data_IF_054491166492
#
_entry.id   IF_054491166492
#
_cell.length_a   1.000
_cell.length_b   1.000
_cell.length_c   1.000
_cell.angle_alpha   90.00
_cell.angle_beta   90.00
_cell.angle_gamma   90.00
#
_symmetry.space_group_name_H-M   'P 1'
#
loop_
_entity.id
_entity.type
_entity.pdbx_description
1 polymer ?
#
# COMPACT_ATOMS: atom_id res chain seq x y z
N UNK A 1 21.45 14.64 -4.00
CA UNK A 1 20.66 13.44 -4.13
C UNK A 1 20.91 12.53 -5.20
N UNK A 2 21.39 11.61 -4.83
CA UNK A 2 21.73 10.43 -6.29
C UNK A 2 20.35 9.56 -6.63
N UNK A 3 20.56 9.31 -7.68
CA UNK A 3 19.61 8.70 -8.62
C UNK A 3 19.94 7.58 -9.51
N UNK A 4 19.60 6.19 -8.97
CA UNK A 4 19.81 5.60 -9.69
C UNK A 4 18.80 4.64 -10.72
N UNK A 5 19.02 5.46 -11.52
CA UNK A 5 18.15 4.72 -13.06
C UNK A 5 18.43 3.34 -13.69
N UNK A 6 17.97 2.43 -12.75
CA UNK A 6 17.90 1.17 -12.98
C UNK A 6 16.81 0.29 -12.28
N UNK A 7 16.40 -0.71 -12.90
CA UNK A 7 15.90 -1.46 -12.26
C UNK A 7 16.58 -3.36 -12.06
N UNK A 8 17.65 -3.27 -12.40
CA UNK A 8 18.58 -4.36 -11.95
C UNK A 8 18.92 -4.66 -10.54
N UNK A 9 18.63 -5.73 -10.18
CA UNK A 9 19.01 -6.28 -8.78
C UNK A 9 20.38 -5.74 -8.71
N UNK A 10 20.94 -6.00 -9.50
CA UNK A 10 22.58 -6.29 -9.56
C UNK A 10 23.40 -4.48 -9.46
N UNK A 11 22.72 -3.77 -10.41
CA UNK A 11 23.39 -2.66 -10.19
C UNK A 11 22.68 -1.87 -9.24
N UNK A 12 21.56 -2.29 -8.86
CA UNK A 12 21.38 -1.38 -7.40
C UNK A 12 22.09 -1.74 -6.50
N UNK A 13 22.56 -2.93 -6.03
CA UNK A 13 23.77 -3.82 -5.14
C UNK A 13 24.95 -3.18 -5.42
N UNK A 14 25.14 -2.99 -6.70
CA UNK A 14 26.74 -2.17 -7.02
C UNK A 14 26.89 -1.11 -6.38
N UNK A 15 25.95 -0.42 -6.92
CA UNK A 15 25.81 1.11 -6.63
C UNK A 15 26.07 1.66 -5.23
N UNK A 16 25.00 0.64 -4.54
CA UNK A 16 24.50 1.60 -3.03
C UNK A 16 25.41 0.24 -2.35
N UNK A 17 26.69 -0.35 -2.28
CA UNK A 17 27.79 -1.12 -1.83
C UNK A 17 28.73 0.15 -2.13
N UNK A 18 28.47 1.00 -2.52
CA UNK A 18 30.13 2.06 -2.81
C UNK A 18 30.09 2.68 -1.61
N UNK A 19 28.99 2.55 -0.79
CA UNK A 19 28.78 3.55 0.66
C UNK A 19 29.50 2.37 1.77
N UNK A 20 30.24 3.16 2.51
CA UNK A 20 31.01 2.25 3.54
C UNK A 20 30.12 1.50 4.33
N UNK A 21 30.69 0.04 4.76
CA UNK A 21 30.00 -0.52 5.30
C UNK A 21 29.69 -0.38 6.89
N UNK A 22 30.03 0.87 7.46
CA UNK A 22 30.07 1.12 8.60
C UNK A 22 28.74 2.10 8.69
N UNK A 23 28.38 2.70 7.60
CA UNK A 23 27.24 3.64 7.35
C UNK A 23 25.67 2.68 7.05
N UNK A 24 26.52 1.53 5.87
CA UNK A 24 25.10 0.95 5.75
C UNK A 24 24.53 -0.11 7.13
N UNK A 25 25.76 -0.56 8.04
CA UNK A 25 25.46 -0.78 9.00
C UNK A 25 24.21 -0.26 10.18
N UNK A 26 24.34 1.12 10.61
CA UNK A 26 23.61 1.78 10.87
C UNK A 26 22.72 2.25 10.55
N UNK A 27 22.06 1.62 9.32
CA UNK A 27 20.58 1.70 8.68
C UNK A 27 19.82 1.08 9.26
N UNK A 28 18.71 1.31 10.17
CA UNK A 28 18.19 0.51 11.40
C UNK A 28 16.93 0.32 10.22
N UNK A 29 16.25 1.03 9.47
CA UNK A 29 14.89 0.72 8.21
C UNK A 29 15.02 0.94 7.07
N UNK A 30 14.12 0.17 6.28
CA UNK A 30 14.55 1.05 4.83
C UNK A 30 13.37 0.03 4.26
N UNK A 31 13.02 1.56 4.05
CA UNK A 31 11.04 1.44 3.04
C UNK A 31 11.29 1.42 2.05
N UNK A 32 10.49 0.35 0.87
CA UNK A 32 10.57 -0.19 -0.39
C UNK A 32 9.07 0.01 -0.95
N UNK A 33 9.17 0.20 -1.72
CA UNK A 33 7.42 -0.42 -2.88
C UNK A 33 7.68 -1.80 -2.69
N UNK A 34 6.40 -2.08 -3.02
CA UNK A 34 5.93 -3.76 -2.91
C UNK A 34 6.85 -5.07 -4.15
N UNK A 35 7.60 -4.40 -4.96
CA UNK A 35 8.39 -4.69 -5.86
C UNK A 35 9.40 -6.13 -5.51
N UNK A 36 9.35 -7.55 -5.84
CA UNK A 36 10.10 -8.01 -4.89
C UNK A 36 11.41 -8.34 -4.83
N UNK A 37 12.39 -7.35 -6.55
CA UNK A 37 13.22 -7.61 -6.15
C UNK A 37 14.22 -6.49 -4.86
N UNK A 38 13.44 -5.99 -4.59
CA UNK A 38 13.81 -4.89 -3.18
C UNK A 38 14.72 -6.06 -2.32
N UNK A 39 13.56 -7.35 -2.03
CA UNK A 39 14.21 -7.83 -0.68
C UNK A 39 15.67 -8.61 -0.58
N UNK A 40 15.64 -8.74 -1.82
CA UNK A 40 17.51 -9.20 -2.23
C UNK A 40 18.32 -8.32 -1.89
N UNK A 41 18.21 -7.11 -2.51
CA UNK A 41 18.80 -6.11 -2.61
C UNK A 41 19.10 -5.08 -1.09
N UNK A 42 17.94 -5.08 -0.53
CA UNK A 42 17.83 -4.55 1.31
C UNK A 42 18.78 -5.33 2.12
N UNK A 43 18.48 -7.12 2.06
CA UNK A 43 19.24 -7.86 2.88
C UNK A 43 20.52 -7.97 2.55
N UNK A 44 21.12 -7.89 0.43
CA UNK A 44 22.57 -7.52 0.62
C UNK A 44 23.18 -6.38 1.14
N UNK A 45 22.41 -5.13 0.73
CA UNK A 45 23.30 -4.00 1.12
C UNK A 45 23.11 -3.57 2.28
N UNK A 46 22.14 -3.52 3.15
CA UNK A 46 21.99 -3.28 4.45
C UNK A 46 21.37 -4.30 5.36
N UNK A 47 22.58 -5.04 6.00
CA UNK A 47 22.24 -6.69 6.48
C UNK A 47 21.74 -6.48 8.14
N UNK A 48 21.74 -4.98 8.55
CA UNK A 48 21.33 -4.89 9.82
C UNK A 48 19.58 -3.99 9.67
N UNK A 49 19.25 -3.78 8.26
CA UNK A 49 17.87 -2.89 8.41
C UNK A 49 17.04 -3.78 8.58
N UNK A 50 15.49 -3.53 9.08
CA UNK A 50 14.59 -3.90 9.01
C UNK A 50 14.25 -3.32 7.43
N UNK A 51 13.29 -4.73 6.55
CA UNK A 51 12.85 -4.25 5.59
C UNK A 51 11.15 -3.89 5.56
N UNK A 52 10.88 -2.55 5.33
CA UNK A 52 9.72 -2.33 5.54
C UNK A 52 9.13 -2.06 4.21
N UNK A 53 7.69 -2.51 3.96
CA UNK A 53 6.88 -2.03 2.96
C UNK A 53 5.51 -0.98 3.10
N UNK A 54 6.21 -0.02 2.14
CA UNK A 54 5.28 1.52 2.32
C UNK A 54 3.71 1.09 2.25
N UNK A 55 3.18 1.60 3.08
CA UNK A 55 1.56 1.62 3.22
C UNK A 55 0.85 2.17 2.41
N UNK A 56 1.67 2.74 1.21
CA UNK A 56 0.81 3.87 -0.10
C UNK A 56 0.72 2.56 -1.12
N UNK A 57 1.94 1.79 -0.98
CA UNK A 57 1.91 1.03 -2.06
C UNK A 57 1.33 -0.19 -1.73
N UNK A 58 0.61 -0.39 -0.81
CA UNK A 58 0.12 -1.75 -0.31
C UNK A 58 -1.16 -0.98 -0.28
N UNK A 59 -1.83 -0.06 -0.06
CA UNK A 59 -3.24 0.58 -0.29
C UNK A 59 -3.70 0.76 -1.28
N UNK A 60 -2.35 1.42 -2.62
CA UNK A 60 -2.69 1.53 -3.74
C UNK A 60 -3.25 -0.43 -4.49
N UNK A 61 -2.30 -1.15 -4.44
CA UNK A 61 -2.92 -2.50 -4.72
C UNK A 61 -4.77 -2.68 -4.45
N UNK A 62 -4.25 -2.55 -2.93
CA UNK A 62 -6.20 -2.85 -2.36
C UNK A 62 -6.73 -1.92 -3.32
N UNK A 63 -6.66 -0.40 -3.33
CA UNK A 63 -7.39 0.52 -4.38
C UNK A 63 -7.97 -0.41 -5.68
N UNK A 64 -6.47 -1.23 -6.38
CA UNK A 64 -6.73 -1.07 -7.68
C UNK A 64 -7.37 -2.43 -7.66
N UNK A 65 -7.77 -3.10 -6.72
CA UNK A 65 -8.80 -4.65 -6.68
C UNK A 65 -9.96 -4.25 -6.55
N UNK A 66 -10.16 -2.67 -5.78
CA UNK A 66 -11.77 -2.56 -5.12
C UNK A 66 -12.02 -2.03 -6.74
N UNK A 67 -11.02 -0.80 -7.92
CA UNK A 67 -11.55 -0.34 -8.96
C UNK A 67 -11.77 -1.73 -9.82
N UNK A 68 -11.41 -2.88 -10.23
CA UNK A 68 -11.43 -4.06 -11.14
C UNK A 68 -12.84 -4.31 -10.41
N UNK A 69 -13.52 -4.83 -9.09
CA UNK A 69 -14.67 -4.87 -8.68
C UNK A 69 -15.64 -3.87 -9.40
N UNK A 70 -15.03 -2.81 -8.78
CA UNK A 70 -16.42 -1.76 -9.69
C UNK A 70 -16.14 -1.48 -11.01
N UNK A 71 -15.81 -2.15 -11.98
CA UNK A 71 -15.38 -2.29 -13.20
C UNK A 71 -16.83 -3.44 -13.81
N UNK A 72 -16.40 -4.60 -13.02
CA UNK A 72 -17.17 -5.53 -12.90
C UNK A 72 -18.77 -5.59 -12.70
N UNK A 73 -19.12 -4.60 -11.64
CA UNK A 73 -20.10 -4.51 -11.70
C UNK A 73 -21.16 -3.35 -13.02
N UNK A 74 -20.12 -2.93 -13.69
CA UNK A 74 -20.37 -2.43 -15.36
C UNK A 74 -21.12 -0.84 -14.75
N UNK A 75 -21.03 -0.59 -13.24
CA UNK A 75 -20.83 0.96 -12.54
C UNK A 75 -20.54 2.12 -13.84
N UNK A 76 -21.54 3.03 -14.01
CA UNK A 76 -21.52 3.99 -15.17
C UNK A 76 -21.41 5.34 -14.36
N UNK A 77 -22.11 5.34 -12.74
CA UNK A 77 -21.99 6.21 -12.36
C UNK A 77 -20.49 7.52 -12.29
N UNK A 78 -20.23 8.74 -12.95
CA UNK A 78 -19.27 9.37 -12.83
C UNK A 78 -18.75 9.29 -11.88
N UNK A 79 -17.22 9.77 -11.81
CA UNK A 79 -16.72 9.49 -10.17
C UNK A 79 -16.84 8.64 -9.27
N UNK A 80 -17.47 7.42 -9.22
CA UNK A 80 -17.31 6.69 -8.60
C UNK A 80 -16.49 5.87 -8.13
N UNK A 81 -15.09 5.92 -8.78
CA UNK A 81 -14.38 5.33 -8.56
C UNK A 81 -13.49 6.44 -7.71
N UNK A 82 -13.82 7.73 -7.53
CA UNK A 82 -13.10 8.68 -6.65
C UNK A 82 -13.90 8.37 -5.23
N UNK A 83 -14.56 8.47 -4.96
CA UNK A 83 -15.68 8.26 -3.72
C UNK A 83 -15.35 6.69 -3.33
N UNK A 84 -14.68 5.90 -4.14
CA UNK A 84 -14.19 4.19 -3.82
C UNK A 84 -12.71 4.42 -2.80
N UNK A 85 -12.09 5.33 -3.60
CA UNK A 85 -10.36 5.12 -3.09
C UNK A 85 -10.13 5.56 -2.27
N UNK A 86 -10.85 7.20 -2.07
CA UNK A 86 -10.79 8.06 -0.91
C UNK A 86 -11.52 7.70 0.30
N UNK A 87 -10.85 7.84 1.14
CA UNK A 87 -10.92 7.28 2.71
C UNK A 87 -12.20 7.57 3.10
N UNK A 88 -12.93 6.93 3.79
CA UNK A 88 -14.04 6.91 3.85
C UNK A 88 -14.61 8.28 5.04
N UNK A 89 -13.44 8.67 5.97
CA UNK A 89 -13.36 9.77 7.12
C UNK A 89 -12.79 11.28 6.29
N UNK A 90 -12.49 10.95 4.85
CA UNK A 90 -12.13 11.99 4.26
C UNK A 90 -13.26 12.64 3.15
N UNK A 91 -14.19 11.94 3.55
CA UNK A 91 -15.48 12.36 2.00
C UNK A 91 -16.70 12.96 3.22
N UNK A 92 -16.69 14.29 1.88
CA UNK A 92 -17.46 15.23 2.47
C UNK A 92 -18.89 15.06 2.30
N UNK A 93 -20.05 15.22 2.66
CA UNK A 93 -21.54 14.74 2.73
C UNK A 93 -21.68 14.44 1.58
N UNK A 94 -21.51 15.37 0.05
CA UNK A 94 -22.24 15.34 -1.44
C UNK A 94 -20.96 13.74 -1.76
N UNK A 95 -19.98 13.95 -1.13
CA UNK A 95 -19.59 12.19 -1.52
C UNK A 95 -19.55 11.38 -0.62
N UNK A 96 -20.39 11.53 -0.07
CA UNK A 96 -21.01 10.30 1.24
C UNK A 96 -21.68 10.05 0.65
N UNK A 97 -22.92 10.65 0.52
CA UNK A 97 -24.28 10.78 -0.36
C UNK A 97 -23.93 9.82 -1.93
N UNK A 98 -22.61 10.05 -2.34
CA UNK A 98 -22.71 9.18 -3.68
C UNK A 98 -21.72 8.24 -3.82
N UNK A 99 -21.12 7.68 -2.73
CA UNK A 99 -20.56 6.56 -1.97
C UNK A 99 -21.51 5.92 -1.86
N UNK A 100 -23.13 5.66 -0.85
CA UNK A 100 -23.53 5.02 -0.83
C UNK A 100 -25.11 4.83 -1.87
N UNK A 101 -24.76 5.38 -2.96
CA UNK A 101 -25.50 4.97 -4.70
C UNK A 101 -24.48 4.51 -5.09
N UNK A 102 -23.13 4.42 -5.11
CA UNK A 102 -22.13 3.47 -5.42
C UNK A 102 -22.31 1.88 -4.83
N UNK A 103 -22.45 2.11 -3.51
CA UNK A 103 -22.36 0.68 -2.69
C UNK A 103 -23.80 -0.08 -2.80
N UNK A 104 -24.47 0.52 -3.31
CA UNK A 104 -25.96 -0.15 -3.66
C UNK A 104 -26.35 -0.60 -4.55
N UNK A 105 -25.55 -0.32 -5.66
CA UNK A 105 -25.23 -1.09 -6.95
C UNK A 105 -24.62 -1.99 -6.91
N UNK A 106 -24.32 -2.95 -6.09
CA UNK A 106 -23.73 -4.45 -5.58
C UNK A 106 -23.27 -4.36 -4.18
N UNK A 107 -23.79 -5.70 -3.92
CA UNK A 107 -23.23 -5.82 -2.49
C UNK A 107 -21.91 -6.98 -2.57
N UNK A 108 -21.70 -7.07 -3.68
CA UNK A 108 -20.08 -7.49 -3.80
C UNK A 108 -19.00 -6.22 -3.42
N UNK A 109 -19.23 -5.02 -4.57
CA UNK A 109 -18.84 -3.78 -4.28
C UNK A 109 -18.62 -3.42 -2.65
N UNK A 110 -20.11 -3.66 -2.05
CA UNK A 110 -19.96 -2.66 -0.83
C UNK A 110 -19.17 -3.40 -0.23
N UNK A 111 -19.09 -4.95 -0.41
CA UNK A 111 -18.33 -5.86 0.96
C UNK A 111 -17.01 -5.28 0.56
N UNK A 112 -16.65 -5.46 -0.76
CA UNK A 112 -14.97 -5.15 -1.09
C UNK A 112 -14.55 -3.58 -0.46
N UNK A 113 -15.57 -2.69 -0.73
CA UNK A 113 -14.93 -1.43 0.35
C UNK A 113 -15.11 -1.04 1.77
N UNK A 114 -16.35 -2.14 2.46
CA UNK A 114 -15.89 -2.20 3.68
C UNK A 114 -14.44 -3.18 3.92
N UNK A 115 -14.47 -4.14 3.48
CA UNK A 115 -12.88 -4.56 3.34
C UNK A 115 -11.87 -3.49 3.23
N UNK A 116 -11.82 -2.92 2.60
CA UNK A 116 -10.79 -1.98 2.62
C UNK A 116 -10.64 -0.95 3.17
N UNK A 117 -11.96 -0.70 3.92
CA UNK A 117 -11.71 0.42 5.58
C UNK A 117 -11.09 -0.57 6.51
N UNK A 118 -11.78 -1.51 6.47
CA UNK A 118 -11.31 -2.33 7.84
C UNK A 118 -9.53 -2.47 7.57
N UNK A 119 -9.19 -2.57 6.57
CA UNK A 119 -7.57 -2.81 6.17
C UNK A 119 -7.46 -1.70 6.70
N UNK A 120 -7.45 -0.25 5.90
CA UNK A 120 -6.71 0.88 6.71
C UNK A 120 -6.72 1.00 8.11
N UNK A 121 -8.03 0.75 8.47
CA UNK A 121 -7.92 0.67 10.28
C UNK A 121 -6.57 0.37 10.69
N UNK A 122 -6.56 -0.97 10.16
CA UNK A 122 -5.10 -1.30 10.81
C UNK A 122 -3.50 -0.81 10.70
N UNK A 123 -3.93 -0.09 10.18
CA UNK A 123 -2.71 1.03 9.66
C UNK A 123 -2.74 2.48 10.30
N UNK A 124 -4.31 2.69 10.89
CA UNK A 124 -4.73 3.98 12.02
C UNK A 124 -4.71 3.34 13.64
N UNK A 125 -4.48 2.43 13.59
CA UNK A 125 -5.08 1.94 15.16
C UNK A 125 -3.82 0.86 15.42
N UNK A 126 -3.06 0.10 14.83
CA UNK A 126 -1.80 -0.77 15.31
C UNK A 126 -0.79 -0.01 14.86
N UNK A 127 -0.18 -0.09 16.49
CA UNK A 127 1.31 0.64 16.88
C UNK A 127 2.45 -0.59 16.26
N UNK A 128 1.89 -1.97 17.18
CA UNK A 128 2.63 -2.91 16.68
C UNK A 128 2.71 -3.91 15.55
N UNK A 129 3.47 -4.77 15.51
CA UNK A 129 3.69 -5.44 14.28
C UNK A 129 2.61 -6.93 14.76
N UNK A 130 2.53 -7.27 16.35
CA UNK A 130 1.99 -7.67 16.88
C UNK A 130 0.23 -7.21 17.25
N UNK A 131 -0.29 -6.10 16.80
CA UNK A 131 -1.07 -5.26 17.22
C UNK A 131 -1.59 -5.98 15.49
N UNK A 132 -0.93 -5.56 14.46
CA UNK A 132 -1.63 -5.43 12.94
C UNK A 132 -1.55 -7.02 13.07
N UNK A 133 -0.42 -7.91 13.16
CA UNK A 133 -1.02 -9.85 12.89
C UNK A 133 -2.56 -9.53 13.49
N UNK A 134 -2.53 -9.67 14.66
CA UNK A 134 -4.03 -9.90 15.26
C UNK A 134 -5.19 -9.42 14.87
N UNK A 135 -5.04 -8.38 13.74
CA UNK A 135 -6.32 -7.49 13.41
C UNK A 135 -6.48 -8.00 12.29
N UNK A 136 -5.27 -8.46 11.02
CA UNK A 136 -5.08 -9.16 10.04
C UNK A 136 -6.06 -10.57 9.91
N UNK A 137 -5.84 -11.08 10.93
CA UNK A 137 -5.99 -12.51 10.76
C UNK A 137 -7.72 -13.05 11.55
N UNK A 138 -8.60 -12.02 11.74
CA UNK A 138 -9.59 -12.12 12.42
C UNK A 138 -10.98 -12.64 11.52
#
# INVERSE_FOLDING_TARGET
MEVIDSHSQEEMIAVLKQQPIELREQVAEVSVNMWGGFGKVVKVVFPKAKLVYDRFHVMRAVNEELNQIRRQTKMTLKGSKRVLVKNGVDLNPEEQTKLARVLNHSKRLRTAYELKEEFREIFEACRTVKQGQASLLR
#
